data_IF_491934518442
#
_entry.id   IF_491934518442
#
_cell.length_a   1.000
_cell.length_b   1.000
_cell.length_c   1.000
_cell.angle_alpha   90.00
_cell.angle_beta   90.00
_cell.angle_gamma   90.00
#
_symmetry.space_group_name_H-M   'P 1'
#
loop_
_entity.id
_entity.type
_entity.pdbx_description
1 polymer ?
#
# COMPACT_ATOMS: atom_id res chain seq x y z
N UNK A 1 7.25 3.20 4.68
CA UNK A 1 7.83 2.18 4.02
C UNK A 1 7.30 1.15 4.72
N UNK A 2 7.22 -0.61 3.68
CA UNK A 2 6.59 -1.51 4.24
C UNK A 2 7.78 -2.22 5.16
N UNK A 3 7.57 -2.75 6.18
CA UNK A 3 8.79 -3.46 6.74
C UNK A 3 8.05 -4.57 7.22
N UNK A 4 7.17 -4.93 6.86
CA UNK A 4 6.38 -6.38 7.71
C UNK A 4 5.16 -6.51 6.80
N UNK A 5 4.73 -7.95 6.61
CA UNK A 5 3.49 -8.72 5.62
C UNK A 5 2.61 -9.62 6.52
N UNK A 6 1.97 -9.94 6.74
CA UNK A 6 0.82 -10.89 7.17
C UNK A 6 0.21 -11.48 5.72
N UNK A 7 0.55 -12.96 5.65
CA UNK A 7 0.70 -13.88 4.85
C UNK A 7 0.07 -15.26 5.37
N UNK A 8 -1.62 -15.30 5.85
CA UNK A 8 -1.97 -16.36 6.84
C UNK A 8 -2.66 -17.08 5.61
N UNK A 9 -3.17 -16.99 4.76
CA UNK A 9 -3.64 -17.44 4.15
C UNK A 9 -3.49 -19.27 3.58
N UNK A 10 -3.93 -20.11 3.52
CA UNK A 10 -3.71 -21.37 2.96
C UNK A 10 -2.99 -21.37 1.10
N UNK A 11 -1.72 -21.52 1.33
CA UNK A 11 -1.47 -21.23 0.22
C UNK A 11 -1.44 -22.10 -1.25
N UNK A 12 -2.47 -22.84 -0.82
CA UNK A 12 -3.44 -23.79 -1.54
C UNK A 12 -4.65 -23.33 -1.94
N UNK A 13 -5.43 -22.22 -1.41
CA UNK A 13 -6.49 -21.97 -1.54
C UNK A 13 -6.00 -20.73 -2.58
N UNK A 14 -4.90 -19.88 -2.34
CA UNK A 14 -4.42 -19.00 -3.27
C UNK A 14 -4.11 -19.64 -4.86
N UNK A 15 -3.85 -20.56 -4.55
CA UNK A 15 -3.71 -21.40 -5.71
C UNK A 15 -4.77 -21.91 -6.61
N UNK A 16 -5.73 -22.05 -5.98
CA UNK A 16 -6.93 -22.10 -6.37
C UNK A 16 -8.14 -21.28 -7.02
N UNK A 17 -7.96 -20.34 -6.13
CA UNK A 17 -8.81 -18.84 -5.82
C UNK A 17 -8.14 -17.86 -6.94
N UNK A 18 -6.96 -18.15 -7.53
CA UNK A 18 -6.40 -17.65 -8.64
C UNK A 18 -5.74 -18.26 -9.71
N UNK A 19 -6.33 -19.28 -9.71
CA UNK A 19 -6.31 -20.61 -10.80
C UNK A 19 -4.46 -20.53 -11.25
N UNK A 20 -4.13 -20.44 -10.44
CA UNK A 20 -2.33 -20.67 -10.38
C UNK A 20 -2.07 -21.93 -10.81
N UNK A 21 -1.15 -22.09 -11.78
CA UNK A 21 -0.30 -23.85 -11.97
C UNK A 21 0.26 -24.20 -10.77
N UNK A 22 0.10 -25.65 -10.50
CA UNK A 22 0.56 -26.19 -9.76
C UNK A 22 2.01 -26.89 -9.73
N UNK A 23 2.76 -26.62 -8.87
CA UNK A 23 4.96 -26.69 -9.17
C UNK A 23 5.12 -26.79 -7.53
N UNK A 24 5.94 -27.70 -7.19
CA UNK A 24 7.18 -27.46 -5.79
C UNK A 24 5.83 -26.91 -4.74
N UNK A 25 4.53 -27.78 -4.32
CA UNK A 25 3.70 -27.25 -3.68
C UNK A 25 4.30 -27.59 -2.23
N UNK A 26 4.92 -29.00 -1.84
CA UNK A 26 5.61 -29.49 -0.73
C UNK A 26 6.67 -28.29 -0.53
N UNK A 27 6.93 -27.49 -1.34
CA UNK A 27 8.09 -26.57 -0.85
C UNK A 27 7.35 -25.01 -0.53
N UNK A 28 5.95 -24.96 -0.72
CA UNK A 28 5.91 -23.72 -0.33
C UNK A 28 5.78 -23.11 1.59
N UNK A 29 5.70 -22.05 1.66
CA UNK A 29 6.36 -21.34 2.95
C UNK A 29 5.30 -21.95 3.93
N UNK A 30 4.99 -21.94 4.88
CA UNK A 30 4.14 -22.05 5.84
C UNK A 30 3.66 -20.02 6.05
N UNK A 31 2.12 -20.12 6.90
CA UNK A 31 1.71 -18.93 6.68
C UNK A 31 2.18 -18.69 7.99
N UNK A 32 2.11 -16.63 8.31
CA UNK A 32 2.89 -16.54 9.36
C UNK A 32 1.62 -14.89 9.13
N UNK A 33 1.96 -14.40 10.61
CA UNK A 33 0.74 -12.80 10.70
C UNK A 33 2.12 -11.98 10.72
N UNK A 34 3.54 -12.22 11.04
CA UNK A 34 4.60 -10.99 11.06
C UNK A 34 5.49 -11.75 10.45
N UNK A 35 5.53 -11.58 9.36
CA UNK A 35 6.79 -11.53 8.10
C UNK A 35 7.60 -10.78 8.03
N UNK A 36 9.01 -10.55 8.82
CA UNK A 36 9.89 -9.08 8.09
C UNK A 36 10.74 -9.63 7.09
N UNK A 37 11.40 -8.26 6.50
CA UNK A 37 12.40 -8.73 5.46
C UNK A 37 13.13 -9.86 5.90
N UNK A 38 14.06 -11.10 4.70
CA UNK A 38 15.37 -11.49 4.88
C UNK A 38 14.01 -12.70 5.29
N UNK A 39 13.08 -12.95 5.16
CA UNK A 39 12.64 -14.47 5.97
C UNK A 39 11.66 -14.41 4.46
N UNK A 40 11.44 -16.10 4.15
CA UNK A 40 10.91 -16.27 2.80
C UNK A 40 9.43 -16.35 3.07
N UNK A 41 8.80 -15.88 1.80
CA UNK A 41 7.19 -15.82 1.48
C UNK A 41 6.93 -16.22 0.39
N UNK A 42 5.42 -16.68 -0.12
CA UNK A 42 4.97 -17.44 -1.09
C UNK A 42 4.71 -16.24 -1.81
N UNK A 43 5.63 -16.14 -3.49
CA UNK A 43 5.44 -14.66 -4.59
C UNK A 43 4.35 -15.75 -4.96
N UNK A 44 3.70 -14.96 -6.18
CA UNK A 44 3.28 -15.54 -7.41
C UNK A 44 4.23 -14.48 -8.51
N UNK A 45 4.76 -16.10 -10.11
CA UNK A 45 5.73 -15.21 -10.80
C UNK A 45 4.92 -16.41 -11.85
N UNK A 46 5.24 -14.94 -13.49
CA UNK A 46 5.21 -16.34 -14.37
C UNK A 46 6.38 -16.62 -14.87
N UNK A 47 6.08 -17.73 -15.39
CA UNK A 47 7.16 -18.64 -16.47
C UNK A 47 7.35 -18.63 -17.51
N UNK A 48 8.49 -18.48 -18.86
CA UNK A 48 9.05 -18.37 -19.36
C UNK A 48 7.26 -18.78 -20.44
N UNK A 49 6.99 -19.79 -20.16
CA UNK A 49 5.77 -20.61 -20.73
C UNK A 49 4.29 -19.80 -20.51
N UNK A 50 4.37 -18.72 -20.12
CA UNK A 50 3.04 -18.04 -19.71
C UNK A 50 2.50 -18.52 -18.69
N UNK A 51 2.65 -19.93 -18.15
CA UNK A 51 2.25 -20.02 -16.47
C UNK A 51 2.50 -19.53 -15.06
N UNK A 52 1.18 -19.17 -14.82
CA UNK A 52 1.78 -18.26 -13.34
C UNK A 52 1.77 -19.45 -12.20
N UNK A 53 2.72 -19.39 -11.29
CA UNK A 53 3.21 -20.40 -10.52
C UNK A 53 3.04 -19.31 -9.14
N UNK A 54 2.80 -20.30 -8.22
CA UNK A 54 3.27 -19.94 -6.40
C UNK A 54 4.45 -20.39 -5.97
N UNK A 55 5.44 -19.70 -5.45
CA UNK A 55 6.61 -20.21 -5.57
C UNK A 55 7.24 -19.32 -4.45
N UNK A 56 8.00 -19.95 -3.30
CA UNK A 56 8.78 -19.77 -2.20
C UNK A 56 10.08 -18.67 -2.92
N UNK A 57 10.19 -17.84 -2.18
CA UNK A 57 10.67 -16.43 -2.71
C UNK A 57 11.70 -15.55 -1.20
N UNK A 58 12.39 -15.54 -0.56
CA UNK A 58 13.06 -14.24 0.15
C UNK A 58 13.33 -12.97 -0.06
N UNK A 59 12.51 -12.25 1.06
CA UNK A 59 12.23 -11.24 0.77
C UNK A 59 13.87 -9.91 1.00
N UNK A 60 14.70 -10.36 0.11
CA UNK A 60 15.86 -9.32 0.46
C UNK A 60 17.00 -9.32 -1.16
N UNK A 61 15.82 -8.98 -2.12
CA UNK A 61 16.31 -8.37 -3.52
C UNK A 61 17.67 -7.99 -3.71
N UNK A 62 18.76 -8.17 -4.00
CA UNK A 62 20.21 -7.55 -4.54
C UNK A 62 20.57 -7.42 -5.90
N UNK A 63 20.90 -5.82 -5.98
CA UNK A 63 21.52 -5.74 -7.36
C UNK A 63 22.85 -6.36 -7.75
N UNK A 64 23.11 -6.50 -8.92
CA UNK A 64 24.39 -5.96 -9.44
C UNK A 64 25.54 -6.64 -8.91
N UNK A 65 25.61 -7.87 -9.89
CA UNK A 65 27.33 -8.75 -10.21
C UNK A 65 27.53 -9.44 -9.20
N UNK A 66 28.60 -10.40 -9.02
CA UNK A 66 29.01 -11.15 -8.48
C UNK A 66 30.29 -10.45 -7.44
N UNK A 67 30.51 -10.73 -6.14
CA UNK A 67 31.27 -10.76 -5.18
C UNK A 67 32.63 -11.00 -6.26
N UNK A 68 33.12 -9.65 -6.90
CA UNK A 68 34.41 -9.60 -7.61
C UNK A 68 35.55 -9.34 -6.09
N UNK A 69 34.94 -9.09 -4.45
CA UNK A 69 35.80 -9.17 -3.83
C UNK A 69 36.04 -7.90 -3.45
N UNK A 70 35.88 -6.81 -4.29
CA UNK A 70 36.19 -5.31 -4.12
C UNK A 70 35.55 -4.73 -3.61
N UNK A 71 33.82 -5.04 -3.45
CA UNK A 71 33.04 -4.14 -3.33
C UNK A 71 32.16 -4.64 -2.00
N UNK A 72 31.79 -4.19 -0.58
CA UNK A 72 30.76 -4.85 0.47
C UNK A 72 29.40 -5.08 -0.61
N UNK A 73 28.67 -6.13 0.04
CA UNK A 73 27.56 -6.60 -0.29
C UNK A 73 27.01 -5.97 -0.44
N UNK A 74 26.43 -5.73 -2.05
CA UNK A 74 25.38 -4.53 -2.17
C UNK A 74 23.82 -5.11 -0.90
N UNK A 75 23.73 -3.45 -0.22
CA UNK A 75 22.68 -3.38 0.50
C UNK A 75 21.64 -4.09 -0.07
N UNK A 76 20.66 -5.37 0.98
CA UNK A 76 19.77 -5.89 0.93
C UNK A 76 18.15 -4.69 -0.06
N UNK A 77 17.92 -5.03 -0.98
CA UNK A 77 16.83 -3.66 -1.13
C UNK A 77 15.39 -4.63 -1.06
N UNK A 78 14.67 -3.88 0.04
CA UNK A 78 13.60 -4.44 0.59
C UNK A 78 11.85 -3.79 -0.22
N UNK A 79 12.54 -2.63 -0.77
CA UNK A 79 11.41 -1.88 -0.83
C UNK A 79 11.77 -1.04 -2.13
N UNK A 80 11.45 -0.77 -3.37
CA UNK A 80 11.94 -0.03 -4.33
C UNK A 80 10.91 0.80 -4.84
N UNK A 81 11.01 2.31 -4.54
CA UNK A 81 9.52 3.27 -4.93
C UNK A 81 9.55 3.08 -6.62
N UNK A 82 8.25 3.72 -6.82
CA UNK A 82 7.56 3.90 -8.25
C UNK A 82 8.32 4.30 -9.12
N UNK A 83 9.41 5.63 -8.49
CA UNK A 83 9.75 6.74 -9.61
C UNK A 83 11.44 6.10 -9.79
N UNK A 84 12.02 5.01 -9.22
CA UNK A 84 13.18 4.37 -9.59
C UNK A 84 12.33 2.68 -10.28
N UNK A 85 11.94 2.67 -10.80
CA UNK A 85 11.71 1.59 -11.78
C UNK A 85 12.03 1.40 -13.05
N UNK A 86 12.08 3.29 -13.70
CA UNK A 86 12.90 3.41 -14.79
C UNK A 86 14.47 3.40 -14.93
N UNK A 87 14.72 3.23 -13.80
CA UNK A 87 16.37 3.25 -13.81
C UNK A 87 16.77 1.64 -14.50
N UNK A 88 18.05 2.15 -15.21
CA UNK A 88 18.96 0.61 -15.97
C UNK A 88 19.12 -0.63 -14.91
N UNK A 89 19.05 0.13 -13.40
CA UNK A 89 19.35 -1.41 -12.77
C UNK A 89 18.27 -2.09 -12.44
N UNK A 90 16.85 -1.18 -12.58
CA UNK A 90 15.88 -1.98 -12.20
C UNK A 90 14.49 -2.13 -13.62
N UNK A 91 15.10 -1.45 -14.71
CA UNK A 91 14.21 -1.60 -15.77
C UNK A 91 14.45 -3.00 -16.38
N UNK A 92 15.29 -3.39 -16.59
CA UNK A 92 15.35 -5.04 -16.61
C UNK A 92 14.20 -5.95 -15.68
N UNK A 93 14.40 -6.35 -14.80
CA UNK A 93 13.24 -6.46 -13.99
C UNK A 93 12.02 -5.76 -13.65
N UNK A 94 12.08 -5.35 -14.32
CA UNK A 94 10.40 -4.75 -14.61
C UNK A 94 10.06 -4.81 -16.06
N UNK A 95 10.67 -5.59 -16.65
CA UNK A 95 10.14 -6.53 -17.96
C UNK A 95 10.05 -7.33 -17.86
N UNK A 96 10.71 -8.29 -17.34
CA UNK A 96 11.00 -9.68 -17.03
C UNK A 96 10.91 -10.66 -15.72
N UNK A 97 10.93 -10.06 -14.80
CA UNK A 97 10.97 -10.55 -13.06
C UNK A 97 10.36 -9.82 -12.29
N UNK A 98 8.83 -9.51 -13.00
CA UNK A 98 7.80 -9.24 -12.07
C UNK A 98 7.04 -9.71 -11.15
N UNK A 99 6.70 -9.60 -10.02
CA UNK A 99 5.89 -10.72 -9.06
C UNK A 99 4.93 -10.07 -8.13
N UNK A 100 4.13 -10.58 -7.61
CA UNK A 100 2.95 -10.61 -6.90
C UNK A 100 3.36 -11.37 -5.43
N UNK A 101 2.79 -10.47 -4.11
CA UNK A 101 2.91 -10.97 -2.92
C UNK A 101 1.42 -10.96 -2.34
N UNK A 102 0.86 -12.41 -2.35
CA UNK A 102 -0.12 -12.40 -2.00
C UNK A 102 -0.48 -12.20 0.04
N UNK A 103 -1.02 -11.00 0.52
CA UNK A 103 -0.87 -11.10 1.70
C UNK A 103 -2.52 -10.50 2.28
N UNK A 104 -2.72 -10.56 3.56
CA UNK A 104 -3.68 -10.76 3.85
C UNK A 104 -3.86 -9.54 4.53
N UNK A 105 -2.51 -8.78 4.52
CA UNK A 105 -2.09 -7.25 4.85
C UNK A 105 -0.89 -6.71 5.11
N UNK A 106 -0.65 -5.42 5.67
CA UNK A 106 0.77 -5.00 5.67
C UNK A 106 0.69 -4.09 7.30
N UNK A 107 1.69 -4.10 7.86
CA UNK A 107 2.26 -3.02 8.70
C UNK A 107 2.48 -1.88 8.02
N UNK A 108 2.39 -0.57 8.68
CA UNK A 108 2.75 0.99 8.98
C UNK A 108 2.89 1.05 10.20
N UNK A 109 4.41 1.80 10.13
CA UNK A 109 4.90 2.68 11.43
C UNK A 109 4.74 4.50 11.59
N UNK A 110 4.06 4.69 12.56
CA UNK A 110 3.95 6.28 12.36
C UNK A 110 5.87 6.48 13.00
N UNK A 111 5.93 7.84 12.56
CA UNK A 111 7.16 8.44 13.43
C UNK A 111 7.32 8.35 15.11
N UNK A 112 6.66 8.44 15.49
CA UNK A 112 5.97 8.14 16.75
C UNK A 112 6.12 6.93 17.51
N UNK A 113 6.40 5.79 16.66
CA UNK A 113 6.36 4.24 16.95
C UNK A 113 5.37 3.39 17.03
N UNK A 114 4.14 4.16 16.95
CA UNK A 114 2.73 3.29 16.70
C UNK A 114 2.98 2.32 15.56
N UNK A 115 1.68 1.29 15.72
CA UNK A 115 2.21 0.36 14.52
C UNK A 115 0.48 0.38 14.09
N UNK A 116 0.60 0.20 12.61
CA UNK A 116 -0.74 -0.44 12.15
C UNK A 116 -0.58 -1.38 11.16
N UNK A 117 -1.69 -2.33 11.46
CA UNK A 117 -2.04 -3.65 10.34
C UNK A 117 -3.46 -2.85 9.20
N UNK A 118 -2.67 -2.29 7.84
CA UNK A 118 -3.45 -2.25 7.07
C UNK A 118 -4.58 -3.84 6.12
N UNK A 119 -5.64 -3.66 6.30
CA UNK A 119 -6.33 -4.61 5.54
C UNK A 119 -7.13 -4.45 4.70
N UNK A 120 -7.28 -5.30 4.01
CA UNK A 120 -9.45 -5.51 3.32
C UNK A 120 -10.16 -5.82 4.24
N UNK A 121 -11.56 -5.65 3.98
CA UNK A 121 -12.70 -6.33 4.46
C UNK A 121 -13.23 -7.42 3.84
N UNK A 122 -12.91 -7.43 2.86
CA UNK A 122 -13.22 -8.72 2.03
C UNK A 122 -12.88 -10.23 2.22
N UNK A 123 -12.18 -10.09 2.78
CA UNK A 123 -11.24 -11.68 3.94
C UNK A 123 -10.19 -12.15 2.10
N UNK A 124 -10.37 -11.46 1.51
CA UNK A 124 -9.95 -11.49 0.36
C UNK A 124 -8.04 -11.33 0.30
N UNK A 125 -7.16 -12.28 -0.01
CA UNK A 125 -5.97 -11.52 -0.24
C UNK A 125 -5.49 -10.56 -0.84
N UNK A 126 -4.53 -9.24 -0.42
CA UNK A 126 -4.17 -8.17 -1.44
C UNK A 126 -3.01 -8.72 -2.08
N UNK A 127 -3.12 -8.02 -3.48
CA UNK A 127 -1.44 -8.71 -3.94
C UNK A 127 -1.17 -7.43 -4.04
N UNK A 128 0.38 -7.54 -3.81
CA UNK A 128 0.99 -6.27 -3.43
C UNK A 128 2.48 -6.51 -4.68
N UNK A 129 2.70 -4.98 -5.29
CA UNK A 129 3.63 -5.61 -6.72
C UNK A 129 4.77 -5.68 -5.97
N UNK A 130 5.77 -6.62 -6.69
CA UNK A 130 6.86 -6.82 -6.57
C UNK A 130 7.86 -7.18 -7.91
N UNK A 131 9.46 -6.78 -7.46
CA UNK A 131 10.37 -7.38 -8.40
C UNK A 131 11.23 -8.73 -8.02
N UNK A 132 11.44 -9.48 -8.57
CA UNK A 132 12.14 -10.89 -8.18
C UNK A 132 13.64 -10.94 -9.19
N UNK A 133 14.45 -11.70 -8.53
CA UNK A 133 15.59 -12.32 -8.97
C UNK A 133 16.15 -13.73 -8.84
N UNK A 134 16.26 -14.24 -9.58
CA UNK A 134 16.82 -15.83 -9.51
C UNK A 134 18.37 -15.71 -8.94
N UNK A 135 18.32 -16.12 -7.94
CA UNK A 135 19.75 -16.55 -7.39
C UNK A 135 20.50 -17.88 -7.90
N UNK A 136 21.50 -18.12 -8.76
CA UNK A 136 22.27 -18.64 -9.18
C UNK A 136 23.58 -19.75 -8.43
N UNK A 137 23.48 -18.91 -7.62
CA UNK A 137 24.20 -19.77 -6.43
C UNK A 137 23.14 -20.49 -5.39
N UNK A 138 22.27 -20.68 -5.68
CA UNK A 138 21.48 -21.80 -5.01
C UNK A 138 20.69 -22.95 -5.77
N UNK A 139 20.29 -24.22 -5.09
CA UNK A 139 20.17 -25.44 -5.97
C UNK A 139 18.93 -24.57 -6.04
N UNK A 140 18.34 -25.56 -7.43
CA UNK A 140 17.35 -24.99 -8.28
C UNK A 140 15.90 -25.71 -7.40
N UNK A 141 14.89 -24.44 -6.83
CA UNK A 141 13.86 -25.33 -5.95
C UNK A 141 14.20 -25.28 -4.89
N UNK A 142 15.48 -24.89 -4.28
CA UNK A 142 15.31 -24.23 -2.84
C UNK A 142 14.78 -22.79 -2.26
N UNK A 143 14.22 -22.75 -1.62
CA UNK A 143 13.29 -21.30 -0.92
C UNK A 143 14.29 -20.40 -0.93
N UNK A 144 15.86 -19.96 -1.54
CA UNK A 144 16.51 -18.91 -1.61
C UNK A 144 16.95 -18.86 -2.85
N UNK A 145 16.41 -19.84 -3.87
CA UNK A 145 16.51 -19.48 -5.70
C UNK A 145 15.74 -18.14 -5.67
N UNK A 146 14.70 -17.88 -5.39
CA UNK A 146 14.20 -16.19 -5.53
C UNK A 146 14.34 -15.40 -4.34
N UNK A 147 14.41 -14.28 -4.39
CA UNK A 147 14.88 -13.07 -3.93
C UNK A 147 13.75 -12.57 -4.32
N UNK A 148 13.18 -11.12 -3.52
CA UNK A 148 12.39 -10.20 -4.02
C UNK A 148 12.57 -8.89 -3.23
N UNK A 149 12.09 -8.02 -3.84
CA UNK A 149 11.26 -6.72 -2.90
C UNK A 149 10.56 -6.09 -3.61
N UNK A 150 9.43 -4.97 -2.65
CA UNK A 150 7.84 -4.79 -2.94
C UNK A 150 8.14 -3.30 -3.81
N UNK A 151 7.34 -3.14 -4.27
CA UNK A 151 7.47 -1.98 -5.03
C UNK A 151 6.37 -0.90 -4.02
N UNK A 152 6.66 0.19 -3.59
CA UNK A 152 6.41 1.29 -2.85
C UNK A 152 5.95 2.74 -3.89
N UNK A 153 4.63 3.26 -3.27
CA UNK A 153 3.84 4.04 -3.92
C UNK A 153 3.99 5.25 -2.20
N UNK A 154 3.91 6.57 -3.18
CA UNK A 154 3.17 7.53 -2.07
C UNK A 154 2.13 6.90 -1.65
N UNK A 155 1.72 6.87 0.07
CA UNK A 155 0.36 7.06 0.73
C UNK A 155 -0.66 7.55 0.01
N UNK A 156 -2.03 7.38 0.04
CA UNK A 156 -2.98 7.41 -0.26
C UNK A 156 -4.04 8.07 0.85
N UNK A 157 -4.89 8.68 0.68
CA UNK A 157 -6.15 9.12 1.51
C UNK A 157 -6.07 8.85 3.32
N UNK A 158 -6.47 8.31 3.81
CA UNK A 158 -6.22 7.75 5.41
C UNK A 158 -4.93 7.47 5.55
N UNK A 159 -4.30 6.49 4.84
CA UNK A 159 -2.79 5.84 5.43
C UNK A 159 -1.59 7.20 5.03
N UNK A 160 -1.99 8.12 4.75
CA UNK A 160 -1.31 9.57 4.56
C UNK A 160 -1.07 9.73 6.19
N UNK A 161 -1.73 9.81 6.81
CA UNK A 161 -1.43 9.95 8.56
C UNK A 161 -0.93 9.18 9.51
N UNK A 162 -0.40 7.66 8.56
CA UNK A 162 0.49 7.15 9.54
C UNK A 162 2.00 6.90 8.87
N UNK A 163 2.18 7.25 7.30
CA UNK A 163 3.50 7.10 6.89
C UNK A 163 3.53 7.73 5.11
N UNK A 164 4.74 7.89 4.72
CA UNK A 164 4.15 9.03 3.27
C UNK A 164 4.29 7.57 2.33
N UNK A 165 4.83 6.17 2.51
CA UNK A 165 4.60 5.78 1.77
C UNK A 165 3.99 3.54 1.77
N UNK A 166 3.47 3.65 1.05
CA UNK A 166 2.70 1.98 1.42
C UNK A 166 3.07 1.09 0.05
N UNK A 167 2.68 0.18 -0.02
CA UNK A 167 2.88 -0.92 -0.78
C UNK A 167 2.01 -0.71 -2.27
N UNK A 168 2.58 -1.00 -3.50
CA UNK A 168 1.94 -0.33 -4.77
C UNK A 168 0.82 -2.25 -4.54
N UNK A 169 -0.47 -2.04 -4.87
CA UNK A 169 -1.54 -3.01 -5.03
C UNK A 169 -1.91 -2.96 -6.46
N UNK A 170 -2.05 -4.62 -6.66
CA UNK A 170 -2.43 -4.92 -7.91
C UNK A 170 -3.67 -5.49 -7.70
N UNK A 171 -4.83 -5.16 -8.88
CA UNK A 171 -6.63 -5.30 -8.85
C UNK A 171 -6.23 -6.64 -9.42
N UNK A 172 -7.13 -7.82 -8.97
CA UNK A 172 -7.18 -9.04 -9.46
C UNK A 172 -7.18 -9.20 -11.17
N UNK A 173 -8.18 -8.07 -11.66
CA UNK A 173 -8.21 -7.97 -12.95
C UNK A 173 -6.77 -7.94 -13.94
N UNK A 174 -6.13 -7.32 -12.97
CA UNK A 174 -4.99 -7.18 -13.62
C UNK A 174 -3.70 -7.52 -12.97
N UNK A 175 -4.03 -9.23 -12.91
CA UNK A 175 -3.09 -10.18 -12.29
C UNK A 175 -2.12 -10.43 -13.71
N UNK A 176 -2.66 -10.78 -14.67
CA UNK A 176 -2.76 -11.62 -15.94
C UNK A 176 -1.20 -10.22 -16.50
N UNK A 177 -1.72 -9.35 -16.51
CA UNK A 177 -0.94 -7.83 -17.31
C UNK A 177 0.57 -7.90 -16.65
N UNK A 178 0.09 -7.57 -14.99
CA UNK A 178 1.38 -7.53 -14.31
C UNK A 178 2.15 -8.53 -14.33
N UNK A 179 1.94 -9.69 -14.54
CA UNK A 179 3.20 -11.19 -14.27
C UNK A 179 3.28 -11.27 -16.16
N UNK A 180 2.73 -10.71 -17.07
CA UNK A 180 3.24 -10.88 -18.26
C UNK A 180 4.62 -10.47 -18.39
N UNK A 181 5.59 -11.13 -19.00
CA UNK A 181 6.94 -10.84 -19.52
C UNK A 181 6.96 -9.97 -20.35
N UNK A 182 6.41 -8.38 -20.75
CA UNK A 182 6.96 -7.62 -21.61
C UNK A 182 7.34 -6.27 -21.10
N UNK A 183 7.41 -5.40 -21.85
CA UNK A 183 7.57 -3.61 -20.90
C UNK A 183 6.07 -4.13 -21.20
N UNK A 184 5.47 -2.86 -19.76
CA UNK A 184 4.24 -2.34 -19.90
C UNK A 184 4.15 -1.11 -20.30
N UNK A 185 3.17 -0.38 -21.10
CA UNK A 185 3.02 0.76 -21.31
C UNK A 185 3.34 1.85 -20.64
N UNK A 186 3.46 3.26 -20.48
CA UNK A 186 3.11 4.23 -19.85
C UNK A 186 1.66 4.18 -19.20
N UNK A 187 0.81 4.19 -19.92
CA UNK A 187 -0.34 4.00 -19.73
C UNK A 187 -1.11 3.09 -18.54
N UNK A 188 -0.41 1.93 -19.02
CA UNK A 188 -0.66 0.29 -18.33
C UNK A 188 0.08 0.82 -17.01
N UNK A 189 1.02 1.41 -16.80
CA UNK A 189 1.46 1.77 -15.64
C UNK A 189 0.90 2.87 -14.59
N UNK A 190 0.27 3.81 -15.55
CA UNK A 190 -0.17 4.85 -14.88
C UNK A 190 -1.39 4.14 -14.53
N UNK A 191 -2.78 3.82 -15.17
CA UNK A 191 -3.86 2.96 -14.69
C UNK A 191 -4.01 1.99 -13.82
N UNK A 192 -2.66 1.25 -13.55
CA UNK A 192 -2.34 0.50 -12.20
C UNK A 192 -1.75 0.92 -11.48
N UNK A 193 -1.37 2.23 -11.13
CA UNK A 193 -0.71 2.66 -9.95
C UNK A 193 -2.34 3.65 -9.14
N UNK A 194 -3.62 4.29 -10.29
CA UNK A 194 -4.54 4.66 -10.15
C UNK A 194 -5.61 3.71 -9.31
N UNK A 195 -5.23 2.13 -10.05
CA UNK A 195 -5.83 1.22 -9.05
C UNK A 195 -5.77 1.12 -8.02
N UNK A 196 -4.24 1.05 -7.71
CA UNK A 196 -3.63 0.80 -6.55
C UNK A 196 -4.44 1.79 -5.32
N UNK A 197 -4.31 3.10 -5.92
CA UNK A 197 -5.36 4.10 -4.82
C UNK A 197 -6.60 3.94 -4.76
N UNK A 198 -6.55 3.40 -5.91
CA UNK A 198 -8.45 3.21 -5.55
C UNK A 198 -8.81 1.45 -4.34
N UNK A 199 -7.96 0.97 -4.54
CA UNK A 199 -7.82 0.21 -3.44
C UNK A 199 -7.26 0.90 -2.17
N UNK A 200 -6.33 1.20 -2.00
CA UNK A 200 -5.87 1.58 -1.14
C UNK A 200 -6.92 2.62 -0.46
N UNK A 201 -7.54 3.20 -0.62
CA UNK A 201 -8.45 4.14 -0.06
C UNK A 201 -9.94 3.19 -0.02
N UNK A 202 -9.86 2.19 0.06
CA UNK A 202 -11.06 1.04 1.03
C UNK A 202 -10.72 0.36 1.79
N UNK A 203 -8.99 0.07 1.95
CA UNK A 203 -8.89 -0.36 3.03
C UNK A 203 -8.70 0.21 4.46
N UNK A 204 -9.03 -0.74 5.60
CA UNK A 204 -9.10 -0.37 7.13
C UNK A 204 -8.12 -0.78 7.78
N UNK A 205 -7.94 0.06 8.66
CA UNK A 205 -6.39 0.13 9.78
C UNK A 205 -6.89 0.22 11.25
N UNK A 206 -5.79 -0.48 11.78
CA UNK A 206 -6.42 0.02 13.28
C UNK A 206 -4.82 -0.53 14.15
N UNK A 207 -4.45 0.32 15.04
CA UNK A 207 -3.19 0.07 15.72
C UNK A 207 -2.94 -1.30 16.40
N UNK A 208 -2.06 -1.50 16.35
CA UNK A 208 -1.56 -3.25 16.81
C UNK A 208 -0.17 -3.30 18.10
N UNK A 209 -0.32 -3.63 18.96
CA UNK A 209 0.90 -3.52 19.90
C UNK A 209 2.11 -4.24 19.41
N UNK A 210 3.07 -3.37 19.78
CA UNK A 210 4.62 -3.51 18.81
C UNK A 210 5.17 -5.03 19.23
N UNK A 211 5.00 -5.21 20.87
CA UNK A 211 5.55 -6.52 21.56
C UNK A 211 5.44 -7.91 19.97
N UNK A 212 4.08 -7.79 19.90
CA UNK A 212 3.29 -9.03 18.75
C UNK A 212 4.09 -9.39 17.45
N UNK A 213 4.95 -8.04 16.95
CA UNK A 213 5.36 -8.00 15.69
C UNK A 213 7.15 -8.98 15.34
N UNK A 214 7.72 -8.82 16.95
CA UNK A 214 9.29 -9.64 17.14
C UNK A 214 9.04 -11.54 17.29
N UNK A 215 7.43 -11.89 17.58
CA UNK A 215 7.43 -13.13 17.75
C UNK A 215 6.93 -13.98 16.70
N UNK A 216 7.19 -15.54 16.11
CA UNK A 216 7.04 -15.52 15.00
C UNK A 216 5.24 -16.09 15.45
N UNK A 217 4.86 -15.37 14.83
CA UNK A 217 3.21 -15.48 15.49
C UNK A 217 2.53 -16.93 14.87
N UNK A 218 2.08 -17.92 15.38
CA UNK A 218 1.53 -18.96 14.67
C UNK A 218 0.54 -18.33 14.56
N UNK A 219 -0.31 -19.12 12.77
CA UNK A 219 -1.77 -18.42 12.73
C UNK A 219 -2.93 -18.44 13.20
N UNK A 220 -2.93 -18.95 14.75
CA UNK A 220 -3.48 -19.47 15.58
C UNK A 220 -3.62 -18.30 17.23
N UNK A 221 -2.58 -17.54 16.81
CA UNK A 221 -2.08 -16.78 17.92
C UNK A 221 -2.92 -15.30 17.35
N UNK A 222 -3.83 -15.05 18.27
CA UNK A 222 -4.47 -13.63 17.94
C UNK A 222 -3.42 -12.89 18.32
N UNK A 223 -3.18 -11.49 17.07
CA UNK A 223 -2.48 -10.21 17.30
C UNK A 223 -2.92 -10.07 18.30
N UNK A 224 -2.08 -9.80 19.74
CA UNK A 224 -3.02 -9.56 20.87
C UNK A 224 -3.03 -7.76 20.67
N UNK A 225 -4.46 -7.50 20.88
CA UNK A 225 -4.86 -6.04 20.67
C UNK A 225 -5.16 -5.38 21.97
N UNK A 226 -4.71 -4.10 22.05
CA UNK A 226 -5.01 -3.38 23.50
C UNK A 226 -6.42 -3.63 23.57
N UNK A 227 -7.00 -4.02 24.76
CA UNK A 227 -7.93 -4.85 25.04
C UNK A 227 -9.52 -4.01 25.26
N UNK A 228 -9.89 -3.38 23.96
CA UNK A 228 -10.70 -2.99 23.29
C UNK A 228 -11.83 -2.66 21.91
N UNK A 229 -10.78 -3.46 21.35
CA UNK A 229 -11.29 -3.63 19.62
C UNK A 229 -11.42 -5.29 19.63
N UNK A 230 -12.99 -5.63 19.52
CA UNK A 230 -13.01 -6.82 19.18
C UNK A 230 -12.37 -7.34 17.50
N UNK A 231 -12.39 -8.39 17.29
CA UNK A 231 -11.85 -9.28 15.94
C UNK A 231 -13.18 -8.85 15.06
N UNK A 232 -13.84 -8.75 14.98
CA UNK A 232 -15.50 -8.28 14.23
C UNK A 232 -16.65 -7.73 14.78
N UNK A 233 -15.94 -6.80 16.05
CA UNK A 233 -16.96 -5.68 16.17
C UNK A 233 -17.69 -4.53 15.44
N UNK A 234 -19.08 -4.54 15.19
CA UNK A 234 -19.60 -3.38 14.36
C UNK A 234 -18.85 -2.36 14.90
N UNK A 235 -18.12 -1.96 13.94
CA UNK A 235 -17.14 -0.49 14.36
C UNK A 235 -17.98 0.64 13.11
N UNK A 236 -18.54 1.81 13.52
CA UNK A 236 -19.06 2.24 12.25
C UNK A 236 -18.69 3.03 12.00
N UNK A 237 -18.76 3.79 10.69
CA UNK A 237 -17.72 3.92 9.44
C UNK A 237 -16.54 5.03 10.04
N UNK A 238 -15.88 5.22 10.93
CA UNK A 238 -15.72 6.42 11.69
C UNK A 238 -14.42 6.04 12.55
N UNK A 239 -13.68 5.34 12.03
CA UNK A 239 -12.22 5.41 12.75
C UNK A 239 -11.04 6.48 12.70
N UNK A 240 -11.78 7.80 12.04
CA UNK A 240 -11.08 8.60 11.88
C UNK A 240 -11.26 9.27 13.39
N UNK A 241 -12.11 9.01 13.87
CA UNK A 241 -12.12 10.07 15.20
C UNK A 241 -11.32 9.98 16.20
N UNK A 242 -10.42 8.70 16.37
CA UNK A 242 -8.95 8.71 17.28
C UNK A 242 -8.06 9.71 16.50
N UNK A 243 -7.91 9.72 15.19
CA UNK A 243 -6.89 9.93 14.45
C UNK A 243 -6.71 11.87 14.71
N UNK A 244 -5.36 12.23 14.54
CA UNK A 244 -5.25 13.91 14.73
C UNK A 244 -4.94 13.82 13.10
N UNK A 245 -5.56 14.40 12.52
CA UNK A 245 -5.47 14.72 11.02
C UNK A 245 -4.78 16.44 10.54
N UNK A 246 -2.99 16.53 10.01
CA UNK A 246 -2.56 17.82 9.98
C UNK A 246 -2.30 18.67 11.06
N UNK A 247 -1.76 17.62 12.62
CA UNK A 247 -1.93 18.26 13.60
C UNK A 247 -2.97 18.45 14.85
N UNK A 248 -4.27 18.76 13.74
CA UNK A 248 -5.35 18.95 14.57
C UNK A 248 -6.07 17.50 15.08
N UNK A 249 -6.28 18.26 16.82
CA UNK A 249 -6.95 16.95 17.60
C UNK A 249 -7.98 16.69 17.06
N UNK A 250 -8.10 15.00 17.70
CA UNK A 250 -9.72 14.76 16.91
C UNK A 250 -10.87 15.34 18.04
N UNK A 251 -11.86 15.42 18.07
CA UNK A 251 -12.84 14.98 18.70
C UNK A 251 -12.65 14.42 20.26
N UNK A 252 -12.74 13.06 19.31
CA UNK A 252 -12.73 12.22 21.02
C UNK A 252 -11.27 12.01 21.29
N UNK A 253 -10.05 12.33 21.47
CA UNK A 253 -9.06 12.77 22.13
C UNK A 253 -9.07 13.95 22.91
N UNK A 254 -10.32 15.30 22.77
CA UNK A 254 -10.27 16.44 22.78
C UNK A 254 -11.26 15.83 24.01
N UNK A 255 -12.79 15.29 24.06
CA UNK A 255 -13.31 14.86 25.22
C UNK A 255 -12.76 14.14 26.25
N UNK A 256 -11.96 12.93 25.73
CA UNK A 256 -10.99 12.19 26.53
C UNK A 256 -10.09 13.21 27.81
N UNK A 257 -9.64 14.37 26.95
CA UNK A 257 -8.67 15.02 27.49
C UNK A 257 -9.57 16.36 28.48
N UNK A 258 -10.90 16.75 28.28
CA UNK A 258 -11.41 17.29 28.69
C UNK A 258 -11.67 18.05 30.53
N UNK A 259 -10.90 17.31 31.36
CA UNK A 259 -11.29 17.54 32.70
C UNK A 259 -10.07 18.48 32.97
N UNK A 260 -9.49 18.68 32.03
CA UNK A 260 -7.64 19.37 32.75
C UNK A 260 -7.91 21.26 32.60
N UNK A 261 -7.48 22.10 33.24
CA UNK A 261 -7.27 23.18 32.61
C UNK A 261 -6.35 24.12 32.13
N UNK A 262 -5.20 23.08 31.57
CA UNK A 262 -4.30 23.47 30.91
C UNK A 262 -4.73 22.87 28.89
N UNK A 263 -5.44 22.88 28.13
CA UNK A 263 -5.68 22.38 27.12
C UNK A 263 -5.06 22.48 25.85
N UNK A 264 -5.80 23.85 25.50
CA UNK A 264 -5.22 24.57 24.10
C UNK A 264 -3.74 24.10 23.64
N UNK A 265 -2.68 24.61 24.15
CA UNK A 265 -1.14 24.31 24.20
C UNK A 265 -1.31 22.64 24.08
N UNK A 266 -1.11 21.90 25.08
CA UNK A 266 -1.15 20.52 25.10
C UNK A 266 -1.89 20.09 23.93
N UNK A 267 -3.03 20.45 22.80
CA UNK A 267 -3.22 19.91 21.72
C UNK A 267 -2.58 20.63 20.54
N UNK A 268 -1.76 21.25 21.03
CA UNK A 268 -1.11 21.89 19.45
C UNK A 268 -1.52 22.66 18.85
N UNK A 269 -2.70 23.40 19.25
CA UNK A 269 -3.76 24.15 18.56
C UNK A 269 -3.20 25.75 18.69
N UNK A 270 -2.69 26.63 17.31
CA UNK A 270 -2.59 27.83 17.90
C UNK A 270 -3.79 28.92 17.92
N UNK A 271 -5.13 28.40 18.32
CA UNK A 271 -5.89 29.47 18.75
C UNK A 271 -6.84 29.23 20.06
N UNK A 272 -7.14 30.32 20.67
CA UNK A 272 -7.77 30.43 22.15
C UNK A 272 -9.51 29.57 22.38
N UNK A 273 -9.44 28.78 22.92
CA UNK A 273 -10.28 27.94 23.57
C UNK A 273 -11.60 29.12 24.21
N UNK A 274 -12.22 29.62 23.45
CA UNK A 274 -13.33 30.24 23.68
C UNK A 274 -14.94 29.92 22.93
N UNK A 275 -15.82 30.25 23.72
CA UNK A 275 -17.47 29.77 23.15
C UNK A 275 -17.31 29.41 22.07
N UNK A 276 -17.93 28.03 21.80
CA UNK A 276 -17.82 27.84 20.25
C UNK A 276 -16.62 26.95 19.78
N UNK A 277 -15.80 26.78 20.81
CA UNK A 277 -14.42 26.58 19.94
C UNK A 277 -14.56 24.65 19.81
N UNK A 278 -15.39 23.75 20.28
CA UNK A 278 -15.71 22.67 19.71
C UNK A 278 -16.11 22.25 18.77
N UNK A 279 -17.16 22.93 18.46
CA UNK A 279 -17.51 23.25 16.92
C UNK A 279 -16.99 23.50 15.73
N UNK A 280 -15.72 24.19 16.37
CA UNK A 280 -14.67 25.08 15.12
C UNK A 280 -13.41 24.15 15.05
N UNK A 281 -13.22 23.39 16.09
CA UNK A 281 -12.10 21.99 16.26
C UNK A 281 -13.12 20.43 15.23
N UNK A 282 -14.64 20.73 15.75
CA UNK A 282 -15.08 19.42 14.57
C UNK A 282 -15.24 20.00 13.28
N UNK A 283 -15.78 20.88 12.95
CA UNK A 283 -15.17 21.43 11.84
C UNK A 283 -13.78 21.50 11.06
N UNK A 284 -12.70 21.93 11.78
CA UNK A 284 -11.51 21.80 11.52
C UNK A 284 -11.25 20.55 11.10
N UNK A 285 -11.18 19.73 11.76
CA UNK A 285 -10.72 18.19 11.75
C UNK A 285 -11.86 17.82 10.56
N UNK A 286 -12.93 17.86 10.69
CA UNK A 286 -13.88 17.36 9.46
C UNK A 286 -13.28 17.68 8.05
N UNK A 287 -13.32 18.91 8.07
CA UNK A 287 -12.62 19.82 6.46
C UNK A 287 -11.02 18.80 6.56
N UNK A 288 -9.98 18.98 7.55
CA UNK A 288 -8.31 18.29 6.99
C UNK A 288 -9.03 16.64 6.57
N UNK A 289 -10.01 16.11 7.59
CA UNK A 289 -10.77 15.07 7.31
C UNK A 289 -10.80 14.58 5.51
N UNK A 290 -11.52 15.63 5.27
CA UNK A 290 -11.80 15.81 4.13
C UNK A 290 -11.32 16.09 2.42
N UNK A 291 -10.01 16.64 3.33
CA UNK A 291 -9.00 17.10 2.54
C UNK A 291 -7.99 15.77 2.22
N UNK A 292 -7.70 15.42 3.07
CA UNK A 292 -6.90 13.84 3.39
C UNK A 292 -8.15 12.43 2.40
N UNK A 293 -8.97 12.51 2.57
CA UNK A 293 -10.10 11.99 2.12
C UNK A 293 -9.79 11.94 0.73
N UNK A 294 -9.59 12.77 -0.54
CA UNK A 294 -9.55 12.79 -1.42
C UNK A 294 -8.61 12.15 -2.01
N UNK A 295 -8.76 11.40 -3.31
CA UNK A 295 -7.77 10.32 -3.93
C UNK A 295 -6.43 11.95 -4.25
N UNK A 296 -5.27 11.35 -4.94
CA UNK A 296 -4.52 11.76 -5.14
C UNK A 296 -4.98 12.73 -6.67
N UNK A 297 -4.61 14.04 -6.38
CA UNK A 297 -5.09 14.75 -8.02
C UNK A 297 -4.03 14.38 -8.81
N UNK A 298 -4.23 13.93 -10.12
CA UNK A 298 -2.88 13.59 -10.54
C UNK A 298 -2.71 15.30 -11.08
N UNK A 299 -1.37 14.97 -11.68
CA UNK A 299 -0.50 16.43 -12.09
C UNK A 299 -1.40 16.95 -13.56
N UNK A 300 -1.36 17.97 -13.84
CA UNK A 300 -1.33 18.42 -15.63
C UNK A 300 -0.53 17.76 -16.39
N UNK A 301 0.85 17.43 -15.84
CA UNK A 301 1.81 16.47 -16.69
C UNK A 301 1.53 14.80 -17.00
N UNK A 302 0.80 14.42 -16.00
CA UNK A 302 -0.15 13.37 -15.97
C UNK A 302 -1.35 12.74 -16.59
N UNK A 303 -1.89 13.76 -16.72
CA UNK A 303 -3.41 13.96 -17.52
C UNK A 303 -3.06 13.68 -18.87
N UNK A 304 -1.69 14.96 -19.15
CA UNK A 304 -1.25 15.08 -20.51
C UNK A 304 -0.56 14.05 -21.34
N UNK A 305 0.12 13.15 -20.08
CA UNK A 305 0.54 12.01 -20.67
C UNK A 305 -0.11 10.53 -21.02
N UNK A 306 -1.47 10.98 -20.68
CA UNK A 306 -2.26 9.50 -20.53
C UNK A 306 -2.74 9.28 -22.21
N UNK A 307 -2.22 7.95 -23.30
CA UNK A 307 -2.36 8.01 -24.21
C UNK A 307 -3.36 7.54 -25.23
N UNK A 308 -4.63 7.79 -25.18
CA UNK A 308 -5.42 7.53 -26.56
C UNK A 308 -6.92 8.56 -26.11
N UNK A 309 -7.61 8.46 -26.94
CA UNK A 309 -9.20 8.87 -26.69
C UNK A 309 -10.13 8.06 -26.18
N UNK A 310 -9.77 6.65 -26.03
CA UNK A 310 -10.60 5.74 -25.42
C UNK A 310 -9.96 5.95 -23.92
N UNK A 311 -9.15 5.97 -23.22
CA UNK A 311 -8.93 6.11 -21.95
C UNK A 311 -9.68 7.59 -21.45
N UNK A 312 -9.98 8.45 -22.26
CA UNK A 312 -10.69 10.31 -21.84
C UNK A 312 -11.53 9.40 -21.21
N UNK A 313 -12.15 8.33 -20.94
CA UNK A 313 -13.82 8.18 -19.95
C UNK A 313 -13.54 8.84 -18.44
N UNK A 314 -14.64 9.87 -18.53
CA UNK A 314 -14.78 10.47 -17.08
C UNK A 314 -14.87 9.88 -16.51
N UNK A 315 -15.33 8.39 -16.74
CA UNK A 315 -15.92 7.90 -15.38
C UNK A 315 -14.96 6.78 -15.05
N UNK A 316 -13.39 6.88 -14.94
CA UNK A 316 -12.72 6.48 -14.52
C UNK A 316 -12.39 7.46 -13.31
N UNK A 317 -12.53 8.85 -13.33
CA UNK A 317 -12.39 10.13 -12.46
C UNK A 317 -14.08 10.64 -11.75
N UNK A 318 -15.03 9.90 -11.97
CA UNK A 318 -16.10 10.54 -11.53
C UNK A 318 -17.01 11.17 -12.34
N UNK A 319 -16.30 11.49 -13.56
CA UNK A 319 -17.10 12.92 -14.60
C UNK A 319 -18.04 11.94 -15.57
N UNK A 320 -18.97 12.89 -15.42
CA UNK A 320 -19.76 11.85 -16.46
C UNK A 320 -19.83 12.34 -17.70
N UNK A 321 -18.93 13.67 -18.20
CA UNK A 321 -19.23 14.25 -19.37
C UNK A 321 -17.72 13.59 -20.27
N UNK A 322 -18.10 13.27 -21.44
CA UNK A 322 -17.04 13.10 -22.61
C UNK A 322 -15.85 14.41 -23.67
N UNK A 323 -16.71 15.28 -23.65
CA UNK A 323 -17.09 16.26 -24.79
C UNK A 323 -15.54 17.15 -24.27
N UNK A 324 -15.54 18.25 -25.23
CA UNK A 324 -14.01 18.98 -25.06
C UNK A 324 -13.89 19.82 -23.63
N UNK A 325 -15.04 19.99 -22.84
CA UNK A 325 -14.64 20.69 -21.77
C UNK A 325 -14.61 19.99 -20.32
N UNK A 326 -14.99 18.26 -20.51
CA UNK A 326 -14.40 17.21 -19.52
C UNK A 326 -12.84 17.96 -18.52
N UNK A 327 -12.14 18.49 -18.65
CA UNK A 327 -10.89 18.67 -17.95
C UNK A 327 -11.36 19.55 -17.21
N UNK A 328 -11.89 21.00 -17.77
CA UNK A 328 -12.83 22.07 -16.75
C UNK A 328 -14.02 21.47 -15.82
N UNK A 329 -14.78 20.71 -16.33
CA UNK A 329 -15.63 20.03 -15.64
C UNK A 329 -14.84 19.10 -14.16
N UNK A 330 -13.82 18.63 -14.27
CA UNK A 330 -13.14 17.70 -13.58
C UNK A 330 -12.04 19.01 -12.49
N UNK A 331 -12.27 20.02 -13.31
CA UNK A 331 -11.56 20.96 -12.20
C UNK A 331 -12.52 21.86 -11.90
N UNK A 332 -13.91 21.90 -12.13
CA UNK A 332 -14.72 22.80 -11.15
C UNK A 332 -15.51 21.32 -10.20
N UNK A 333 -15.04 20.16 -10.55
CA UNK A 333 -15.54 19.16 -9.52
C UNK A 333 -14.49 18.97 -8.53
N UNK A 334 -13.47 19.31 -8.73
CA UNK A 334 -12.03 19.10 -7.91
C UNK A 334 -12.39 20.37 -6.73
N UNK A 335 -12.60 21.49 -7.90
CA UNK A 335 -12.88 22.83 -6.51
C UNK A 335 -13.83 22.32 -5.64
N UNK A 336 -14.87 22.21 -5.66
CA UNK A 336 -16.07 21.73 -5.19
C UNK A 336 -16.38 20.97 -4.30
N UNK A 337 -15.26 20.13 -4.40
CA UNK A 337 -15.12 18.37 -3.68
C UNK A 337 -14.40 18.73 -2.99
N UNK A 338 -13.11 19.38 -3.00
CA UNK A 338 -11.89 19.33 -2.14
C UNK A 338 -11.32 20.45 -2.30
N UNK A 339 -12.09 21.59 -2.10
CA UNK A 339 -12.00 23.24 -1.93
C UNK A 339 -10.28 23.25 -2.51
N UNK A 340 -9.63 22.96 -3.70
CA UNK A 340 -8.18 23.05 -3.69
C UNK A 340 -8.73 23.09 -5.58
N UNK A 341 -7.55 23.85 -6.06
CA UNK A 341 -7.29 23.64 -7.98
C UNK A 341 -6.15 22.84 -7.81
N UNK A 342 -6.22 21.84 -9.11
CA UNK A 342 -4.91 21.14 -8.98
C UNK A 342 -3.89 22.23 -9.93
N UNK A 343 -2.64 21.98 -9.02
CA UNK A 343 -1.49 22.70 -9.58
C UNK A 343 -1.03 22.73 -10.97
N UNK A 344 -0.79 24.25 -11.34
CA UNK A 344 -0.21 24.43 -12.58
C UNK A 344 1.49 23.92 -12.60
N UNK A 345 2.15 23.22 -13.09
CA UNK A 345 3.26 23.47 -12.97
C UNK A 345 3.53 24.57 -13.95
N UNK A 346 4.70 25.82 -13.28
CA UNK A 346 4.85 26.83 -13.97
C UNK A 346 5.78 27.01 -14.72
#
# INVERSE_FOLDING_TARGET
MTGCIAATQNPHDIINMLKLNKRNRDKLVETSTSISPYNPVNIIVQSKGNGNYLLPATWSMKHGTENDGKYPAAQPMINVPVSRLTEDTYAEHMREHRCLVPVNGFYLWRLNGQVYYVHADSGEPLLIAGLYIVNKEKRKGDIGEFEFTVITNDTVGRLRLITDYMPVLIDRAHVDIWLERRELSAGERTDMWLRSEDIAATLRFHEVDRLNLTTAITPDTPVAMNGTTSLFGEVEDDDWGALRIDGIPSPYEVDARSGTKKTAAEWGVSWPLRDGWKKRLERAWRDARDRVRGPHLPTWEELDATPSYGDRRSAAWGVTDSGSGWKKNLEQQICQRYGQRPERAR
#
